data_IF_477122288729
#
_entry.id   IF_477122288729
#
_cell.length_a   1.000
_cell.length_b   1.000
_cell.length_c   1.000
_cell.angle_alpha   90.00
_cell.angle_beta   90.00
_cell.angle_gamma   90.00
#
_symmetry.space_group_name_H-M   'P 1'
#
loop_
_entity.id
_entity.type
_entity.pdbx_description
1 polymer ?
#
# COMPACT_ATOMS: atom_id res chain seq x y z
N UNK A 1 4.05 -23.92 -12.19
CA UNK A 1 4.04 -24.87 -10.92
C UNK A 1 4.63 -23.64 -10.07
N UNK A 2 3.68 -22.93 -8.81
CA UNK A 2 4.17 -21.74 -8.63
C UNK A 2 4.81 -22.29 -7.15
N UNK A 3 5.52 -22.67 -6.77
CA UNK A 3 5.98 -22.82 -5.42
C UNK A 3 5.96 -21.29 -4.51
N UNK A 4 4.82 -21.15 -3.68
CA UNK A 4 4.14 -20.07 -2.80
C UNK A 4 5.27 -20.20 -1.51
N UNK A 5 6.32 -19.46 -1.25
CA UNK A 5 6.69 -19.51 0.20
C UNK A 5 5.73 -18.71 0.74
N UNK A 6 6.27 -19.07 2.53
CA UNK A 6 5.14 -18.40 3.52
C UNK A 6 5.54 -17.17 3.67
N UNK A 7 6.33 -17.16 3.42
CA UNK A 7 6.91 -15.34 3.28
C UNK A 7 6.17 -14.34 2.38
N UNK A 8 6.43 -14.84 1.03
CA UNK A 8 5.29 -14.15 -0.08
C UNK A 8 4.22 -14.59 0.01
N UNK A 9 3.87 -15.69 0.31
CA UNK A 9 1.85 -15.28 1.00
C UNK A 9 1.40 -14.54 1.65
N UNK A 10 2.67 -14.55 2.86
CA UNK A 10 2.12 -13.44 3.66
C UNK A 10 2.20 -11.95 3.80
N UNK A 11 3.05 -11.90 2.91
CA UNK A 11 3.17 -10.38 2.30
C UNK A 11 1.70 -9.71 1.25
N UNK A 12 1.42 -10.93 0.22
CA UNK A 12 0.21 -10.94 -0.44
C UNK A 12 -1.29 -10.87 0.10
N UNK A 13 -1.22 -11.50 0.85
CA UNK A 13 -1.89 -11.34 2.09
C UNK A 13 -2.53 -9.60 2.85
N UNK A 14 -1.73 -9.68 3.46
CA UNK A 14 -1.46 -8.13 3.69
C UNK A 14 -1.87 -6.96 2.53
N UNK A 15 -1.22 -7.04 1.44
CA UNK A 15 -1.45 -6.01 0.70
C UNK A 15 -2.84 -6.21 0.55
N UNK A 16 -3.48 -7.69 0.64
CA UNK A 16 -5.18 -7.51 -0.04
C UNK A 16 -5.57 -6.96 1.35
N UNK A 17 -5.72 -7.52 2.50
CA UNK A 17 -6.44 -7.06 3.42
C UNK A 17 -5.97 -5.35 3.71
N UNK A 18 -5.16 -4.67 3.08
CA UNK A 18 -4.72 -3.28 3.29
C UNK A 18 -6.12 -2.83 1.83
N UNK A 19 -6.11 -3.20 1.21
CA UNK A 19 -6.53 -3.02 -0.22
C UNK A 19 -8.08 -2.80 0.01
N UNK A 20 -8.43 -4.07 0.78
CA UNK A 20 -9.60 -4.61 1.32
C UNK A 20 -10.73 -3.05 2.64
N UNK A 21 -9.28 -3.05 3.39
CA UNK A 21 -9.52 -1.62 4.30
C UNK A 21 -9.89 -0.14 3.74
N UNK A 22 -8.86 -0.18 2.63
CA UNK A 22 -8.78 1.32 1.99
C UNK A 22 -10.56 1.41 1.39
N UNK A 23 -10.58 0.29 0.26
CA UNK A 23 -12.20 0.36 -0.38
C UNK A 23 -13.41 0.52 1.20
N UNK A 24 -13.33 -0.13 2.33
CA UNK A 24 -13.86 -0.22 3.31
C UNK A 24 -14.27 1.21 3.60
N UNK A 25 -12.60 2.11 4.21
CA UNK A 25 -12.83 3.62 4.29
C UNK A 25 -13.63 4.41 3.25
N UNK A 26 -14.12 4.07 2.30
CA UNK A 26 -15.65 4.68 1.56
C UNK A 26 -16.56 4.95 1.64
N UNK A 27 -16.95 4.18 2.75
CA UNK A 27 -17.79 4.46 3.91
C UNK A 27 -17.90 5.46 5.00
N UNK A 28 -18.90 6.03 5.28
CA UNK A 28 -18.11 6.84 6.91
C UNK A 28 -17.73 5.75 8.59
N UNK A 29 -16.60 5.92 9.06
CA UNK A 29 -16.50 5.52 9.56
C UNK A 29 -15.90 6.17 11.11
N UNK A 30 -15.69 5.57 12.20
CA UNK A 30 -15.14 6.56 13.57
C UNK A 30 -13.53 7.16 13.23
N UNK A 31 -13.57 8.25 14.12
CA UNK A 31 -11.95 8.83 13.77
C UNK A 31 -10.69 7.73 13.87
N UNK A 32 -10.92 6.75 14.71
CA UNK A 32 -10.24 5.86 15.00
C UNK A 32 -10.00 4.66 14.01
N UNK A 33 -11.02 4.05 13.07
CA UNK A 33 -10.72 3.53 12.15
C UNK A 33 -9.42 4.17 10.76
N UNK A 34 -9.68 5.41 10.73
CA UNK A 34 -8.92 6.49 9.98
C UNK A 34 -7.19 6.28 10.71
N UNK A 35 -7.43 6.48 11.77
CA UNK A 35 -6.20 6.41 12.32
C UNK A 35 -5.72 5.35 12.28
N UNK A 36 -6.05 3.89 12.33
CA UNK A 36 -5.59 2.73 12.31
C UNK A 36 -5.40 1.95 10.86
N UNK A 37 -6.36 2.73 9.93
CA UNK A 37 -5.81 2.50 8.54
C UNK A 37 -4.63 3.18 8.24
N UNK A 38 -4.42 4.37 8.62
CA UNK A 38 -3.21 5.01 8.04
C UNK A 38 -2.03 4.34 8.65
N UNK A 39 -2.03 3.80 9.93
CA UNK A 39 -0.92 3.03 10.32
C UNK A 39 -0.41 2.02 9.41
N UNK A 40 -1.75 1.00 9.04
CA UNK A 40 -1.78 -0.03 8.54
C UNK A 40 -1.10 0.11 6.83
N UNK A 41 -1.50 0.99 5.96
CA UNK A 41 -1.38 1.51 4.79
C UNK A 41 -0.01 2.11 4.95
N UNK A 42 0.82 3.01 6.32
CA UNK A 42 1.88 3.47 6.28
C UNK A 42 3.10 2.09 6.36
N UNK A 43 2.68 1.39 7.10
CA UNK A 43 3.71 0.25 7.18
C UNK A 43 3.87 -0.85 6.38
N UNK A 44 2.57 -0.79 5.74
CA UNK A 44 2.81 -1.93 4.20
C UNK A 44 3.04 -1.22 3.18
N UNK A 45 2.91 0.11 2.97
CA UNK A 45 3.40 1.00 1.77
C UNK A 45 5.06 1.11 1.79
N UNK A 46 5.54 1.05 3.07
CA UNK A 46 7.04 0.78 3.13
C UNK A 46 7.64 -0.04 3.55
N UNK A 47 7.27 -0.92 3.56
CA UNK A 47 7.22 -2.43 3.30
C UNK A 47 7.52 -2.80 2.02
N UNK A 48 6.63 -2.32 1.07
CA UNK A 48 6.16 -2.40 -0.52
C UNK A 48 7.27 -2.15 -1.33
N UNK A 49 7.41 -0.44 -0.87
CA UNK A 49 8.67 0.12 -1.47
C UNK A 49 9.96 -0.47 -1.08
N UNK A 50 10.02 -0.35 -0.18
CA UNK A 50 11.54 -1.97 0.50
C UNK A 50 11.63 -2.80 -0.55
N UNK A 51 10.41 -3.71 -0.86
CA UNK A 51 10.53 -5.10 -1.69
C UNK A 51 10.77 -4.93 -2.81
N UNK A 52 10.05 -3.32 -3.83
CA UNK A 52 10.15 -3.20 -5.18
C UNK A 52 11.58 -2.75 -5.07
N UNK A 53 12.19 -1.84 -4.37
CA UNK A 53 13.85 -1.63 -4.33
C UNK A 53 14.68 -2.49 -4.51
N UNK A 54 14.27 -3.83 -3.74
CA UNK A 54 15.34 -5.28 -4.03
C UNK A 54 15.11 -5.90 -4.82
N UNK A 55 14.22 -6.05 -5.65
CA UNK A 55 13.87 -7.01 -6.70
C UNK A 55 14.64 -6.92 -8.00
N UNK A 56 15.84 -7.71 -7.64
CA UNK A 56 17.24 -7.73 -8.68
C UNK A 56 16.73 -8.53 -10.05
N UNK A 57 15.36 -9.34 -10.28
CA UNK A 57 15.49 -9.77 -11.22
C UNK A 57 14.26 -8.41 -12.53
N UNK A 58 13.31 -7.15 -11.95
CA UNK A 58 13.57 -6.56 -12.70
C UNK A 58 14.21 -5.48 -12.80
N UNK A 59 14.04 -4.55 -14.10
CA UNK A 59 14.47 -3.46 -14.65
C UNK A 59 14.77 -2.42 -13.72
N UNK A 60 15.57 -2.03 -13.78
CA UNK A 60 16.11 -0.91 -12.60
C UNK A 60 14.76 0.41 -12.49
N UNK A 61 14.04 0.67 -13.46
CA UNK A 61 13.41 1.41 -14.02
C UNK A 61 11.88 1.34 -12.89
N UNK A 62 11.73 -0.02 -13.01
CA UNK A 62 10.63 -0.81 -12.54
C UNK A 62 10.59 -0.83 -11.15
N UNK A 63 12.01 -1.13 -10.39
CA UNK A 63 12.33 -0.90 -8.92
C UNK A 63 11.90 0.50 -8.52
N UNK A 64 12.57 1.47 -8.79
CA UNK A 64 13.23 3.12 -8.43
C UNK A 64 11.96 3.47 -8.46
N UNK A 65 10.67 3.59 -9.95
CA UNK A 65 9.37 3.67 -9.86
C UNK A 65 8.47 3.10 -8.60
N UNK A 66 8.73 1.65 -8.58
CA UNK A 66 7.56 1.30 -7.61
C UNK A 66 8.08 1.62 -6.03
N UNK A 67 9.30 1.61 -5.62
CA UNK A 67 10.00 2.54 -4.62
C UNK A 67 9.47 3.76 -4.41
N UNK A 68 9.11 4.67 -5.85
CA UNK A 68 8.76 5.86 -5.44
C UNK A 68 7.31 6.03 -5.09
N UNK A 69 6.46 5.44 -5.74
CA UNK A 69 5.53 5.45 -5.31
C UNK A 69 4.70 4.77 -4.46
N UNK A 70 5.32 3.76 -3.97
CA UNK A 70 4.95 3.50 -2.42
C UNK A 70 5.68 3.99 -1.02
N UNK A 71 6.63 4.42 -1.46
CA UNK A 71 7.05 6.08 -0.51
C UNK A 71 6.27 6.94 -0.42
N UNK A 72 6.19 7.12 -1.27
CA UNK A 72 4.69 8.53 -1.22
C UNK A 72 3.73 8.39 -1.14
N UNK A 73 2.96 7.00 -1.10
CA UNK A 73 1.87 6.62 -0.04
C UNK A 73 1.94 6.49 1.19
N UNK A 74 3.76 5.91 1.49
CA UNK A 74 3.42 5.92 2.94
C UNK A 74 3.18 7.41 3.66
N UNK A 75 3.98 8.51 2.84
CA UNK A 75 4.10 9.76 3.29
C UNK A 75 2.91 10.01 3.70
N UNK A 76 2.10 10.18 2.29
CA UNK A 76 0.75 10.27 2.48
C UNK A 76 -0.36 9.93 3.62
N UNK A 77 0.25 8.80 3.96
CA UNK A 77 -0.77 7.67 4.64
C UNK A 77 -0.16 8.09 6.36
N UNK A 78 1.14 8.60 6.39
CA UNK A 78 1.70 9.16 7.49
C UNK A 78 0.58 8.59 8.81
N UNK A 79 0.78 8.66 10.34
CA UNK A 79 -0.28 8.64 11.25
C UNK A 79 0.52 9.91 11.73
N UNK A 80 1.46 10.33 12.36
CA UNK A 80 2.28 11.21 12.51
C UNK A 80 1.67 12.58 12.49
N UNK A 81 1.73 12.31 11.15
CA UNK A 81 1.91 14.05 10.56
C UNK A 81 -0.02 14.00 9.62
N UNK A 82 -0.81 14.71 10.01
CA UNK A 82 -2.04 14.72 9.88
C UNK A 82 -1.72 15.90 8.34
N UNK A 83 -2.16 15.22 6.79
CA UNK A 83 -2.65 16.07 6.19
C UNK A 83 -4.10 16.23 6.03
N UNK A 84 -4.71 17.46 5.84
CA UNK A 84 -5.74 18.37 6.11
C UNK A 84 -6.48 18.10 4.71
N UNK A 85 -7.25 16.92 4.47
CA UNK A 85 -7.80 17.05 2.76
C UNK A 85 -9.39 16.87 3.21
N UNK A 86 -9.81 16.77 2.21
CA UNK A 86 -11.29 17.11 1.95
C UNK A 86 -11.64 15.93 1.70
N UNK A 87 -13.39 15.28 2.40
CA UNK A 87 -13.33 13.50 2.31
C UNK A 87 -13.32 13.26 0.84
N UNK A 88 -13.71 13.91 0.11
CA UNK A 88 -13.45 13.61 -1.38
C UNK A 88 -12.35 12.97 -1.82
N UNK A 89 -10.99 14.09 -1.87
CA UNK A 89 -10.01 13.81 -1.46
C UNK A 89 -9.40 12.58 -1.36
N UNK A 90 -9.35 12.37 0.16
CA UNK A 90 -8.91 11.19 0.78
C UNK A 90 -9.68 9.87 -0.04
N UNK A 91 -11.21 10.22 -0.51
CA UNK A 91 -11.74 8.51 -1.15
C UNK A 91 -10.88 8.50 -2.37
N UNK A 92 -10.62 9.20 -3.26
CA UNK A 92 -9.77 9.11 -4.43
C UNK A 92 -8.72 8.51 -3.96
N UNK A 93 -7.94 9.71 -3.28
CA UNK A 93 -6.28 9.12 -2.59
C UNK A 93 -6.73 7.00 -1.85
N UNK A 94 -7.58 7.10 -1.14
CA UNK A 94 -8.13 5.23 -1.04
C UNK A 94 -8.13 4.50 -2.17
N UNK A 95 -8.68 4.59 -2.74
CA UNK A 95 -9.69 3.77 -4.39
C UNK A 95 -7.83 4.11 -4.75
N UNK A 96 -7.14 5.34 -5.35
CA UNK A 96 -5.77 4.92 -6.35
C UNK A 96 -5.06 4.30 -5.39
N UNK A 97 -4.88 4.26 -3.89
CA UNK A 97 -4.16 3.52 -3.20
C UNK A 97 -4.26 2.05 -2.94
N UNK A 98 -5.75 1.40 -3.30
CA UNK A 98 -6.14 0.09 -2.92
C UNK A 98 -5.48 -0.83 -3.97
N UNK A 99 -5.72 0.23 -5.47
CA UNK A 99 -5.67 -0.35 -6.67
C UNK A 99 -4.32 -0.43 -7.18
N UNK A 100 -3.14 0.66 -6.53
CA UNK A 100 -1.57 0.28 -6.67
C UNK A 100 -1.29 -0.82 -5.59
N UNK A 101 -1.97 -1.22 -4.62
CA UNK A 101 -1.56 -2.31 -3.50
C UNK A 101 -1.93 -3.46 -4.36
N UNK A 102 -3.15 -4.14 -5.32
CA UNK A 102 -3.62 -5.18 -5.84
C UNK A 102 -2.60 -5.13 -7.12
N UNK A 103 -2.18 -4.25 -7.84
CA UNK A 103 -1.63 -4.22 -8.92
C UNK A 103 -0.06 -4.45 -8.62
N UNK A 104 0.90 -3.92 -7.54
CA UNK A 104 2.11 -4.46 -6.62
C UNK A 104 1.82 -5.80 -6.57
N UNK A 105 0.29 -6.73 -6.50
CA UNK A 105 0.92 -8.14 -6.42
C UNK A 105 1.68 -8.76 -7.46
N UNK A 106 0.99 -8.62 -8.76
CA UNK A 106 1.26 -8.99 -9.60
C UNK A 106 2.78 -8.49 -10.18
N UNK A 107 3.52 -7.60 -9.91
CA UNK A 107 4.53 -6.53 -10.46
C UNK A 107 5.91 -6.65 -9.15
N UNK A 108 5.40 -6.30 -8.16
CA UNK A 108 6.27 -6.64 -7.21
C UNK A 108 5.86 -8.22 -6.64
N UNK A 109 6.33 -9.22 -7.04
CA UNK A 109 6.59 -10.67 -6.97
C UNK A 109 7.61 -11.05 -6.59
N UNK A 110 8.01 -11.22 -5.22
CA UNK A 110 9.23 -11.89 -4.61
C UNK A 110 8.75 -12.36 -2.93
#
# INVERSE_FOLDING_TARGET
>A
MISLNINSLFFIIVRIVVAGLLFWALDIHPDSYYMLLRWLVFIVAAMTAFKAFKLVDKSLWIRVLGCIIFASIAVLFNPVAHIHLTRTIWQNADIATAVLFLASIIIIRK
#
